data_IF_560946030760
#
_entry.id   IF_560946030760
#
_cell.length_a   1.000
_cell.length_b   1.000
_cell.length_c   1.000
_cell.angle_alpha   90.00
_cell.angle_beta   90.00
_cell.angle_gamma   90.00
#
_symmetry.space_group_name_H-M   'P 1'
#
loop_
_entity.id
_entity.type
_entity.pdbx_description
1 polymer ?
#
# COMPACT_ATOMS: atom_id res chain seq x y z
N UNK A 1 -12.18 -10.08 15.14
CA UNK A 1 -11.79 -10.62 14.30
C UNK A 1 -12.59 -11.81 13.16
N UNK A 2 -13.33 -11.83 12.42
CA UNK A 2 -13.66 -12.62 11.51
C UNK A 2 -12.66 -14.46 11.94
N UNK A 3 -13.17 -15.44 12.08
CA UNK A 3 -12.93 -16.60 12.36
C UNK A 3 -12.79 -17.23 10.67
N UNK A 4 -13.28 -16.84 10.17
CA UNK A 4 -13.44 -17.43 8.74
C UNK A 4 -11.65 -17.53 8.20
N UNK A 5 -11.29 -18.63 7.67
CA UNK A 5 -10.28 -18.29 6.94
C UNK A 5 -10.33 -18.14 5.78
N UNK A 6 -9.43 -17.15 5.10
CA UNK A 6 -9.16 -16.67 3.69
C UNK A 6 -9.17 -17.77 3.00
N UNK A 7 -9.42 -17.52 1.92
CA UNK A 7 -9.58 -18.85 0.54
C UNK A 7 -8.80 -17.54 -0.54
N UNK A 8 -7.96 -18.06 -1.39
CA UNK A 8 -7.95 -17.13 -2.74
C UNK A 8 -9.10 -17.83 -3.91
N UNK A 9 -10.18 -18.11 -3.46
CA UNK A 9 -11.27 -18.89 -4.40
C UNK A 9 -12.34 -18.63 -3.54
N UNK A 10 -12.48 -16.76 -3.16
CA UNK A 10 -13.81 -16.94 -2.04
C UNK A 10 -15.28 -16.74 -3.02
N UNK A 11 -16.20 -16.56 -1.58
CA UNK A 11 -17.13 -16.17 -2.28
C UNK A 11 -17.38 -14.85 -2.74
N UNK A 12 -18.53 -14.08 -3.48
CA UNK A 12 -18.99 -13.11 -3.77
C UNK A 12 -19.39 -12.00 -2.41
N UNK A 13 -19.55 -12.60 -1.70
CA UNK A 13 -19.99 -11.51 -0.26
C UNK A 13 -18.26 -11.50 0.23
N UNK A 14 -17.43 -12.03 0.04
CA UNK A 14 -15.79 -11.50 0.22
C UNK A 14 -15.45 -10.39 -0.61
N UNK A 15 -16.10 -10.35 -1.85
CA UNK A 15 -15.84 -9.30 -2.60
C UNK A 15 -16.75 -8.00 -2.25
N UNK A 16 -17.58 -8.08 -1.62
CA UNK A 16 -18.39 -6.82 -0.84
C UNK A 16 -17.88 -5.92 0.46
N UNK A 17 -17.19 -7.59 1.25
CA UNK A 17 -16.70 -7.21 2.35
C UNK A 17 -15.67 -6.51 2.33
N UNK A 18 -14.44 -6.78 1.03
CA UNK A 18 -13.44 -5.41 0.95
C UNK A 18 -13.53 -4.30 1.00
N UNK A 19 -14.95 -3.67 0.45
CA UNK A 19 -15.13 -2.25 0.28
C UNK A 19 -16.27 -1.67 1.16
N UNK A 20 -16.51 -2.69 1.79
CA UNK A 20 -17.09 -2.16 3.31
C UNK A 20 -16.06 -1.94 4.68
N UNK A 21 -15.07 -3.09 4.81
CA UNK A 21 -14.23 -3.12 5.75
C UNK A 21 -13.17 -2.22 5.43
N UNK A 22 -12.88 -1.51 4.12
CA UNK A 22 -12.19 -0.53 3.62
C UNK A 22 -13.21 1.16 3.89
N UNK A 23 -14.01 1.14 3.85
CA UNK A 23 -15.04 2.29 4.56
C UNK A 23 -14.96 2.34 5.52
N UNK A 24 -15.19 0.91 6.59
CA UNK A 24 -15.05 1.47 7.93
C UNK A 24 -13.95 2.04 8.51
N UNK A 25 -12.66 0.92 8.56
CA UNK A 25 -11.38 1.33 8.66
C UNK A 25 -10.98 2.76 8.43
N UNK A 26 -11.29 3.01 7.36
CA UNK A 26 -11.33 5.09 7.46
C UNK A 26 -12.46 6.15 8.18
N UNK A 27 -13.75 5.77 8.16
CA UNK A 27 -14.81 6.37 8.98
C UNK A 27 -14.37 6.23 10.32
N UNK A 28 -13.59 4.83 10.52
CA UNK A 28 -13.16 4.87 12.11
C UNK A 28 -12.48 5.83 12.58
N UNK A 29 -11.64 6.04 11.45
CA UNK A 29 -10.33 7.42 11.74
C UNK A 29 -11.08 8.49 11.78
N UNK A 30 -11.96 9.03 10.97
CA UNK A 30 -12.10 10.14 10.38
C UNK A 30 -13.21 10.50 11.75
N UNK A 31 -14.01 9.61 12.39
CA UNK A 31 -14.59 10.05 13.75
C UNK A 31 -14.04 10.35 14.59
N UNK A 32 -12.52 9.32 15.04
CA UNK A 32 -11.40 9.97 15.65
C UNK A 32 -10.65 11.52 15.77
N UNK A 33 -10.88 11.96 15.08
CA UNK A 33 -10.59 13.85 14.73
C UNK A 33 -11.13 14.06 14.94
N UNK A 34 -11.13 15.22 16.39
CA UNK A 34 -11.73 16.43 16.88
C UNK A 34 -12.44 17.09 15.95
N UNK A 35 -11.65 17.25 14.80
CA UNK A 35 -12.53 18.16 14.12
C UNK A 35 -13.81 17.50 13.25
N UNK A 36 -14.23 16.25 13.50
CA UNK A 36 -15.21 15.84 12.98
C UNK A 36 -16.36 15.60 14.64
N UNK A 37 -15.85 15.69 15.42
CA UNK A 37 -16.37 15.56 16.96
C UNK A 37 -17.46 16.68 17.66
N UNK A 38 -18.52 16.29 17.89
CA UNK A 38 -18.97 17.36 18.63
C UNK A 38 -18.18 18.06 19.71
N UNK A 39 -17.42 19.13 19.83
CA UNK A 39 -17.14 19.57 21.36
C UNK A 39 -18.15 19.69 22.49
N UNK A 40 -17.77 18.97 23.22
CA UNK A 40 -19.14 19.05 24.38
C UNK A 40 -19.38 20.36 25.39
N UNK A 41 -20.36 20.71 25.61
CA UNK A 41 -21.08 20.93 27.05
C UNK A 41 -21.59 22.70 26.24
N UNK A 42 -23.19 21.94 25.56
CA UNK A 42 -24.40 23.23 25.59
C UNK A 42 -25.20 22.65 24.47
N UNK A 43 -25.55 21.48 23.96
CA UNK A 43 -25.93 20.85 23.30
C UNK A 43 -27.51 21.61 22.69
N UNK A 44 -27.96 22.70 22.91
CA UNK A 44 -29.29 23.46 22.88
C UNK A 44 -28.41 24.79 22.10
N UNK A 45 -27.37 25.55 21.73
CA UNK A 45 -27.00 26.76 21.16
C UNK A 45 -25.74 26.61 20.56
N UNK A 46 -24.81 26.06 20.13
CA UNK A 46 -23.19 26.06 19.88
C UNK A 46 -23.38 25.43 18.40
N UNK A 47 -23.12 25.97 17.31
CA UNK A 47 -23.06 25.65 16.56
C UNK A 47 -21.40 25.11 16.09
N UNK A 48 -20.73 24.55 17.27
CA UNK A 48 -19.28 24.41 17.15
C UNK A 48 -18.78 24.27 15.90
N UNK A 49 -17.66 24.65 15.53
CA UNK A 49 -16.56 24.83 14.28
C UNK A 49 -16.12 23.55 14.36
N UNK A 50 -16.99 22.52 14.12
CA UNK A 50 -16.80 21.03 14.09
C UNK A 50 -17.83 20.60 12.66
N UNK A 51 -16.79 19.60 11.52
CA UNK A 51 -17.53 19.35 10.35
C UNK A 51 -18.16 18.07 10.52
N UNK A 52 -19.74 18.19 10.63
CA UNK A 52 -20.37 17.13 10.29
C UNK A 52 -20.76 16.15 8.98
N UNK A 53 -20.06 15.00 8.95
CA UNK A 53 -20.33 14.00 8.06
C UNK A 53 -21.95 13.23 8.04
N UNK A 54 -22.61 13.61 7.10
CA UNK A 54 -23.85 13.40 6.78
C UNK A 54 -23.88 12.17 6.02
N UNK A 55 -24.65 11.28 6.37
CA UNK A 55 -24.77 9.82 5.43
C UNK A 55 -25.47 9.82 4.18
N UNK A 56 -25.60 9.21 3.15
CA UNK A 56 -25.74 9.73 2.11
C UNK A 56 -27.18 9.59 1.98
N UNK A 57 -27.86 8.34 2.50
CA UNK A 57 -29.22 8.22 2.74
C UNK A 57 -30.28 8.85 3.51
N UNK A 58 -29.50 10.09 4.54
CA UNK A 58 -30.05 10.82 5.38
C UNK A 58 -30.47 11.80 5.03
N UNK A 59 -30.24 12.17 3.11
CA UNK A 59 -30.25 13.21 2.31
C UNK A 59 -31.33 12.87 2.19
N UNK A 60 -31.88 12.42 1.56
CA UNK A 60 -33.29 11.83 0.85
C UNK A 60 -34.86 12.61 1.63
N UNK A 61 -34.48 13.02 3.07
CA UNK A 61 -35.55 13.37 3.85
C UNK A 61 -35.28 14.90 4.37
N UNK A 62 -34.03 14.93 4.23
CA UNK A 62 -32.95 16.57 4.46
C UNK A 62 -33.28 17.31 3.50
N UNK A 63 -33.22 18.80 4.06
CA UNK A 63 -34.00 19.89 3.04
C UNK A 63 -32.47 20.03 1.99
N UNK A 64 -32.83 20.74 1.21
CA UNK A 64 -31.91 20.96 0.10
C UNK A 64 -31.07 22.17 0.94
N UNK A 65 -29.45 22.25 1.10
CA UNK A 65 -28.20 22.63 2.03
C UNK A 65 -27.11 22.30 1.70
N UNK A 66 -26.32 22.68 2.15
CA UNK A 66 -24.33 22.28 2.09
C UNK A 66 -24.70 21.30 3.06
N UNK A 67 -23.74 20.31 2.40
CA UNK A 67 -23.78 18.98 3.60
C UNK A 67 -21.89 19.06 3.11
N UNK A 68 -21.48 17.64 4.45
CA UNK A 68 -20.38 17.20 3.79
C UNK A 68 -20.92 15.73 4.26
N UNK A 69 -20.03 15.06 2.72
CA UNK A 69 -20.18 13.87 2.74
C UNK A 69 -19.04 12.80 3.37
N UNK A 70 -19.48 11.57 3.11
CA UNK A 70 -17.99 10.55 3.01
C UNK A 70 -18.51 9.41 2.33
N UNK A 71 -17.57 9.29 1.32
CA UNK A 71 -17.96 7.69 0.39
C UNK A 71 -16.45 7.43 -0.84
N UNK A 72 -16.98 6.57 -1.66
CA UNK A 72 -16.26 5.48 -2.50
C UNK A 72 -16.96 6.60 -3.91
N UNK A 73 -15.83 6.97 -4.27
CA UNK A 73 -16.27 8.01 -5.90
C UNK A 73 -16.17 6.42 -6.74
N UNK A 74 -17.35 6.63 -7.53
CA UNK A 74 -17.72 5.17 -8.43
C UNK A 74 -18.18 5.98 -9.91
N UNK A 75 -18.50 5.33 -10.61
CA UNK A 75 -18.77 5.57 -12.08
C UNK A 75 -20.10 4.22 -12.58
N UNK A 76 -21.13 4.68 -12.18
CA UNK A 76 -22.27 3.71 -12.58
C UNK A 76 -22.37 3.78 -14.37
N UNK A 77 -22.84 4.84 -14.48
CA UNK A 77 -22.61 5.34 -16.09
C UNK A 77 -21.45 5.96 -16.60
N UNK A 78 -21.20 5.88 -18.00
CA UNK A 78 -20.37 6.18 -18.13
C UNK A 78 -20.53 8.06 -18.24
N UNK A 79 -19.47 8.57 -17.84
CA UNK A 79 -19.73 10.30 -17.66
C UNK A 79 -20.49 10.77 -16.68
N UNK A 80 -21.19 9.41 -15.76
CA UNK A 80 -21.38 9.96 -14.61
C UNK A 80 -21.39 9.81 -13.17
N UNK A 81 -20.58 11.07 -12.59
CA UNK A 81 -19.81 9.77 -11.15
C UNK A 81 -20.99 10.15 -9.87
N UNK A 82 -20.09 9.84 -9.06
CA UNK A 82 -21.22 9.07 -7.86
C UNK A 82 -20.26 9.17 -6.60
N UNK A 83 -21.05 9.49 -5.37
CA UNK A 83 -20.47 8.78 -3.98
C UNK A 83 -21.14 7.90 -3.65
N UNK A 84 -20.08 6.97 -3.26
CA UNK A 84 -21.21 5.60 -2.31
C UNK A 84 -20.86 4.99 -1.23
N UNK A 85 -22.05 5.22 -0.31
CA UNK A 85 -21.49 4.84 0.94
C UNK A 85 -22.27 3.56 1.71
N UNK A 86 -22.12 2.84 2.87
CA UNK A 86 -22.41 1.26 2.58
C UNK A 86 -24.09 1.14 2.26
N UNK A 87 -24.98 2.05 2.49
CA UNK A 87 -26.68 2.23 2.81
C UNK A 87 -27.14 2.78 1.13
N UNK A 88 -26.53 3.91 0.59
CA UNK A 88 -26.87 4.27 -0.42
C UNK A 88 -25.91 5.28 -1.29
N UNK A 89 -25.78 5.83 -2.34
CA UNK A 89 -25.58 6.53 -3.32
C UNK A 89 -26.31 8.11 -3.44
N UNK A 90 -25.06 8.71 -4.53
CA UNK A 90 -25.92 9.91 -4.73
C UNK A 90 -24.89 10.48 -5.97
N UNK A 91 -25.75 11.02 -7.11
CA UNK A 91 -24.90 11.33 -8.43
C UNK A 91 -24.46 12.62 -8.13
N UNK A 92 -22.70 12.82 -8.13
CA UNK A 92 -21.94 13.95 -8.38
C UNK A 92 -22.17 14.89 -9.90
N UNK A 93 -22.52 16.32 -9.33
CA UNK A 93 -22.08 17.25 -10.31
C UNK A 93 -20.95 17.91 -10.12
N UNK A 94 -19.80 17.83 -11.07
CA UNK A 94 -18.96 18.63 -11.51
C UNK A 94 -18.72 19.79 -12.46
N UNK A 95 -20.17 19.86 -13.11
CA UNK A 95 -19.94 21.14 -13.90
C UNK A 95 -19.89 22.67 -13.11
N UNK A 96 -19.27 22.91 -12.16
CA UNK A 96 -18.42 23.99 -11.34
C UNK A 96 -17.17 24.15 -10.83
N UNK A 97 -16.36 25.27 -10.88
CA UNK A 97 -15.13 25.23 -10.46
C UNK A 97 -15.40 24.73 -9.01
N UNK A 98 -14.65 23.71 -8.41
CA UNK A 98 -14.14 22.91 -7.24
C UNK A 98 -13.09 23.81 -6.61
N UNK A 99 -12.75 23.43 -5.42
CA UNK A 99 -11.70 23.84 -5.02
C UNK A 99 -11.03 22.07 -4.43
N UNK A 100 -9.57 21.96 -4.99
CA UNK A 100 -9.10 20.35 -4.67
C UNK A 100 -8.49 20.04 -3.76
N UNK A 101 -8.71 19.39 -2.93
CA UNK A 101 -7.31 19.08 -1.82
C UNK A 101 -5.78 18.37 -2.27
N UNK A 102 -5.11 18.30 -1.85
CA UNK A 102 -4.08 17.92 -2.51
C UNK A 102 -3.96 16.12 -2.63
N UNK A 103 -3.78 15.71 -3.49
CA UNK A 103 -3.73 14.42 -3.60
C UNK A 103 -4.37 13.45 -5.03
N UNK A 104 -4.63 12.79 -5.24
CA UNK A 104 -4.92 12.29 -6.77
C UNK A 104 -6.05 11.59 -6.57
N UNK A 105 -7.30 11.95 -7.13
CA UNK A 105 -8.67 11.26 -6.65
C UNK A 105 -9.11 10.48 -7.83
N UNK A 106 -9.46 9.20 -7.34
CA UNK A 106 -9.87 8.45 -8.78
C UNK A 106 -10.43 7.69 -8.76
N UNK A 107 -11.29 6.42 -9.36
CA UNK A 107 -12.08 5.41 -9.57
C UNK A 107 -11.98 5.01 -7.84
N UNK A 108 -12.97 4.38 -7.32
CA UNK A 108 -12.95 3.54 -5.95
C UNK A 108 -12.06 4.01 -5.23
N UNK A 109 -11.76 5.39 -5.02
CA UNK A 109 -10.97 5.99 -4.12
C UNK A 109 -11.98 6.34 -2.90
N UNK A 110 -11.53 6.28 -1.99
CA UNK A 110 -12.63 7.40 -0.78
C UNK A 110 -12.27 8.95 -0.43
N UNK A 111 -13.58 9.38 -0.44
CA UNK A 111 -13.23 10.98 -0.39
C UNK A 111 -14.37 12.12 0.73
N UNK A 112 -13.94 12.80 0.79
CA UNK A 112 -14.30 13.64 1.99
C UNK A 112 -15.28 15.04 0.64
N UNK A 113 -16.26 14.73 0.25
CA UNK A 113 -17.31 15.89 -0.33
C UNK A 113 -17.98 16.55 -0.28
N UNK A 114 -17.67 17.77 0.24
CA UNK A 114 -18.04 19.43 0.85
C UNK A 114 -18.88 19.65 -0.80
N UNK A 115 -20.60 19.96 -0.20
CA UNK A 115 -20.87 20.23 -1.61
C UNK A 115 -22.19 20.84 -1.39
N UNK A 116 -23.40 21.07 -2.24
CA UNK A 116 -24.82 21.76 -1.88
C UNK A 116 -25.87 20.61 -2.80
N UNK A 117 -26.54 19.79 -1.83
CA UNK A 117 -27.61 19.24 -2.08
C UNK A 117 -28.52 19.69 -2.98
N UNK A 118 -29.36 19.45 -4.04
CA UNK A 118 -30.39 20.18 -4.76
C UNK A 118 -31.50 19.22 -5.08
N UNK A 119 -32.86 19.82 -5.38
CA UNK A 119 -34.02 19.33 -5.70
C UNK A 119 -34.26 18.46 -6.39
N UNK A 120 -33.26 18.65 -7.50
CA UNK A 120 -33.25 17.19 -8.48
C UNK A 120 -32.51 15.74 -8.04
N UNK A 121 -31.83 15.97 -6.15
CA UNK A 121 -31.68 14.37 -5.80
C UNK A 121 -29.82 14.91 -6.52
N UNK A 122 -29.10 15.66 -6.60
CA UNK A 122 -28.26 15.67 -7.48
C UNK A 122 -26.88 16.51 -6.29
N UNK A 123 -25.98 16.03 -6.46
CA UNK A 123 -24.60 17.02 -5.17
C UNK A 123 -23.67 17.64 -5.99
N UNK A 124 -23.90 18.75 -6.13
CA UNK A 124 -23.04 19.90 -6.51
C UNK A 124 -22.18 19.90 -5.82
N UNK A 125 -20.82 19.50 -6.34
CA UNK A 125 -19.67 19.56 -5.85
C UNK A 125 -18.96 21.10 -5.56
N UNK A 126 -18.29 21.53 -4.43
CA UNK A 126 -18.05 22.43 -3.77
C UNK A 126 -16.02 21.88 -3.44
N UNK A 127 -16.37 20.98 -2.72
CA UNK A 127 -14.81 20.94 -2.51
C UNK A 127 -14.48 19.35 -2.26
N UNK A 128 -13.39 18.62 -3.05
CA UNK A 128 -13.15 17.48 -2.89
C UNK A 128 -11.84 17.05 -2.15
N UNK A 129 -12.19 16.58 -1.10
CA UNK A 129 -11.03 16.43 0.14
C UNK A 129 -10.54 14.94 0.55
N UNK A 130 -9.27 14.25 0.62
CA UNK A 130 -8.59 13.27 0.58
C UNK A 130 -9.06 12.73 2.08
N UNK A 131 -9.13 11.81 2.83
CA UNK A 131 -9.38 11.58 4.31
C UNK A 131 -8.25 11.98 5.25
N UNK A 132 -8.16 12.77 6.17
CA UNK A 132 -6.98 12.72 6.71
C UNK A 132 -6.54 12.08 6.88
N UNK A 133 -4.86 11.87 7.44
CA UNK A 133 -4.16 10.61 7.74
C UNK A 133 -4.09 11.19 9.34
N UNK A 134 -4.34 9.73 9.87
CA UNK A 134 -4.03 9.87 11.26
C UNK A 134 -2.78 8.89 11.80
N UNK A 135 -1.68 9.94 12.68
CA UNK A 135 -0.39 9.56 12.78
C UNK A 135 -0.27 8.48 13.66
N UNK A 136 0.80 7.32 13.12
CA UNK A 136 0.90 5.84 14.14
C UNK A 136 0.78 6.36 15.78
N UNK A 137 1.44 7.06 16.12
CA UNK A 137 1.33 7.25 17.57
C UNK A 137 -0.20 7.21 18.26
N UNK A 138 -1.00 7.99 17.48
CA UNK A 138 -2.80 8.15 17.52
C UNK A 138 -3.32 7.06 17.29
N UNK A 139 -2.87 6.10 16.46
CA UNK A 139 -3.44 5.13 15.88
C UNK A 139 -2.84 3.56 17.00
N UNK A 140 -2.16 3.56 17.41
CA UNK A 140 -1.66 2.75 18.41
C UNK A 140 -2.16 2.87 19.57
N UNK A 141 -2.20 3.80 20.33
CA UNK A 141 -3.00 4.67 21.51
C UNK A 141 -4.21 4.18 21.35
N UNK A 142 -5.25 4.52 20.10
CA UNK A 142 -6.74 3.77 20.18
C UNK A 142 -7.31 2.74 20.09
N UNK A 143 -6.02 1.66 20.10
CA UNK A 143 -6.10 0.25 20.39
C UNK A 143 -5.73 -0.08 21.78
N UNK A 144 -4.85 0.69 22.65
CA UNK A 144 -4.69 0.34 23.41
C UNK A 144 -3.14 -0.52 23.80
N UNK A 145 -2.19 -0.12 22.88
CA UNK A 145 -1.12 -0.63 22.33
C UNK A 145 -0.89 -2.25 22.23
N UNK A 146 -2.30 -2.81 22.55
CA UNK A 146 -1.56 -4.26 22.37
C UNK A 146 -1.86 -4.90 21.30
N UNK A 147 -2.57 -4.15 20.12
CA UNK A 147 -2.41 -4.70 18.43
C UNK A 147 -1.72 -4.55 17.77
N UNK A 148 -0.83 -5.74 17.74
CA UNK A 148 0.44 -6.00 16.52
C UNK A 148 -0.38 -6.03 14.73
N UNK A 149 -0.46 -4.68 14.43
CA UNK A 149 -1.03 -4.28 12.90
C UNK A 149 -0.05 -5.08 11.63
N UNK A 150 1.19 -4.65 12.11
CA UNK A 150 2.56 -5.08 11.33
C UNK A 150 2.35 -6.42 11.12
N UNK A 151 2.66 -7.21 12.09
CA UNK A 151 2.73 -9.05 12.24
C UNK A 151 4.26 -9.16 12.04
N UNK A 152 4.49 -10.56 12.34
CA UNK A 152 5.11 -11.06 12.18
C UNK A 152 5.82 -11.47 13.64
N UNK A 153 6.96 -11.97 13.40
CA UNK A 153 7.70 -12.34 15.17
C UNK A 153 7.57 -11.28 16.15
N UNK A 154 7.12 -11.63 17.01
CA UNK A 154 6.71 -10.98 18.45
C UNK A 154 8.34 -10.86 19.15
N UNK A 155 8.57 -9.54 19.36
CA UNK A 155 10.30 -9.35 19.51
C UNK A 155 9.97 -9.63 20.94
N UNK A 156 11.25 -10.20 21.68
CA UNK A 156 11.17 -10.39 22.74
C UNK A 156 11.98 -9.26 23.56
N UNK A 157 12.75 -8.45 22.77
CA UNK A 157 12.89 -7.01 23.67
C UNK A 157 11.77 -6.09 23.45
N UNK A 158 12.25 -5.42 25.25
CA UNK A 158 10.75 -4.04 24.57
C UNK A 158 11.47 -3.30 23.62
N UNK A 159 10.32 -2.26 23.74
CA UNK A 159 10.72 -1.01 22.36
C UNK A 159 11.50 -0.17 22.57
N UNK A 160 11.98 -0.20 24.43
CA UNK A 160 13.16 0.87 24.74
C UNK A 160 14.26 0.47 24.25
N UNK A 161 13.99 -0.82 24.45
CA UNK A 161 15.72 -1.37 24.22
C UNK A 161 15.90 -1.60 22.87
N UNK A 162 14.85 -2.12 22.35
CA UNK A 162 15.21 -1.93 20.22
C UNK A 162 15.47 -0.84 19.95
N UNK A 163 14.86 0.50 20.34
CA UNK A 163 14.82 2.05 20.67
C UNK A 163 16.33 2.20 20.28
N UNK A 164 16.70 1.88 21.45
CA UNK A 164 18.36 2.05 21.88
C UNK A 164 19.28 1.25 20.61
N UNK A 165 19.27 0.07 20.63
CA UNK A 165 19.71 -0.75 19.69
C UNK A 165 19.54 0.43 18.30
N UNK A 166 18.25 0.74 17.38
CA UNK A 166 18.86 1.67 16.86
C UNK A 166 19.39 2.28 16.74
N UNK A 167 19.29 3.45 17.44
CA UNK A 167 20.05 4.63 17.81
C UNK A 167 21.94 4.46 17.93
N UNK A 168 21.95 2.95 18.58
CA UNK A 168 23.45 2.97 19.11
C UNK A 168 23.98 2.42 17.31
N UNK A 169 23.73 1.87 16.62
CA UNK A 169 23.78 1.10 15.38
C UNK A 169 23.74 1.91 13.57
N UNK A 170 24.61 3.52 14.20
CA UNK A 170 24.15 4.33 13.11
C UNK A 170 24.70 3.85 11.62
N UNK A 171 25.43 2.99 11.35
CA UNK A 171 25.80 2.17 10.13
C UNK A 171 25.30 1.27 9.62
N UNK A 172 23.68 1.04 10.39
CA UNK A 172 22.78 0.36 9.68
C UNK A 172 22.34 0.53 8.22
N UNK A 173 22.69 -0.04 7.33
CA UNK A 173 22.00 0.42 5.58
C UNK A 173 21.49 -0.50 5.09
N UNK A 174 20.55 0.19 4.34
CA UNK A 174 19.60 -0.79 3.67
C UNK A 174 19.77 -0.38 2.32
N UNK A 175 19.92 -1.13 1.37
CA UNK A 175 20.45 -0.60 -0.29
C UNK A 175 18.92 -1.58 -0.77
N UNK A 176 18.34 -0.30 -1.54
CA UNK A 176 16.79 -0.74 -2.18
C UNK A 176 17.20 -0.74 -3.96
N UNK A 177 16.93 -1.75 -4.34
CA UNK A 177 17.02 -1.28 -5.87
C UNK A 177 15.80 -1.60 -6.50
N UNK A 178 15.09 -0.79 -7.78
CA UNK A 178 13.64 -1.53 -7.92
C UNK A 178 14.24 -1.90 -9.50
N UNK A 179 13.36 -2.61 -10.00
CA UNK A 179 13.45 -2.94 -11.47
C UNK A 179 14.73 -3.62 -12.13
N UNK A 180 15.27 -4.80 -11.14
CA UNK A 180 16.32 -5.12 -11.32
C UNK A 180 16.73 -6.62 -12.44
N UNK A 181 16.81 -5.95 -14.13
CA UNK A 181 16.10 -7.03 -14.81
C UNK A 181 17.45 -7.54 -14.99
N UNK A 182 17.56 -9.23 -15.00
CA UNK A 182 18.66 -10.20 -14.85
C UNK A 182 18.94 -9.99 -16.15
N UNK A 183 17.77 -10.31 -17.27
CA UNK A 183 18.28 -10.22 -18.62
C UNK A 183 19.24 -9.24 -19.08
N UNK A 184 19.37 -8.37 -18.51
CA UNK A 184 20.07 -6.74 -18.92
C UNK A 184 21.43 -7.30 -18.37
N UNK A 185 23.02 -7.26 -19.69
CA UNK A 185 23.87 -7.46 -19.25
C UNK A 185 24.55 -6.25 -18.68
N UNK A 186 23.51 -4.89 -18.87
CA UNK A 186 23.96 -3.44 -18.23
C UNK A 186 23.71 -3.59 -17.12
N UNK A 187 22.52 -4.07 -16.86
CA UNK A 187 22.03 -3.84 -14.89
C UNK A 187 22.77 -5.06 -14.23
N UNK A 188 23.22 -6.16 -14.75
CA UNK A 188 24.13 -7.24 -14.05
C UNK A 188 25.95 -6.45 -14.21
N UNK A 189 26.48 -5.97 -14.93
CA UNK A 189 27.44 -4.64 -15.03
C UNK A 189 27.56 -3.58 -13.97
N UNK A 190 26.38 -2.82 -13.71
CA UNK A 190 26.10 -2.02 -12.37
C UNK A 190 25.82 -2.50 -11.26
N UNK A 191 25.14 -3.89 -10.87
CA UNK A 191 25.17 -4.28 -10.16
C UNK A 191 26.41 -4.99 -9.58
N UNK A 192 27.09 -5.36 -10.35
CA UNK A 192 28.67 -5.47 -9.76
C UNK A 192 29.37 -4.30 -9.28
N UNK A 193 29.27 -3.23 -10.06
CA UNK A 193 29.72 -1.54 -9.68
C UNK A 193 29.37 -1.85 -8.00
N UNK A 194 27.54 -1.62 -7.83
CA UNK A 194 27.15 -1.58 -6.36
C UNK A 194 28.12 -2.44 -5.66
N UNK A 195 28.22 -3.82 -5.67
CA UNK A 195 29.08 -4.12 -5.06
C UNK A 195 30.51 -4.23 -5.01
N UNK A 196 30.84 -3.43 -5.74
CA UNK A 196 32.40 -3.44 -5.46
C UNK A 196 32.29 -1.78 -4.56
N UNK A 197 31.46 -1.24 -4.63
CA UNK A 197 31.38 0.13 -3.99
C UNK A 197 31.28 -0.23 -2.29
N UNK A 198 30.53 -1.03 -1.84
CA UNK A 198 29.97 -1.83 -1.00
C UNK A 198 31.15 -2.87 -0.44
N UNK A 199 31.93 -3.68 -1.37
CA UNK A 199 32.79 -4.36 -0.43
C UNK A 199 34.44 -3.68 0.07
N UNK A 200 33.88 -2.63 -0.77
CA UNK A 200 35.38 -1.45 -0.29
C UNK A 200 35.07 -0.63 1.40
N UNK A 201 33.36 -0.57 1.54
CA UNK A 201 33.04 0.59 2.57
C UNK A 201 32.27 -0.41 3.21
N UNK A 202 31.02 0.28 4.02
CA UNK A 202 29.91 -0.18 4.98
C UNK A 202 29.45 -1.28 4.67
N UNK A 203 29.58 -2.61 4.88
CA UNK A 203 28.34 -3.81 3.86
C UNK A 203 27.29 -2.81 4.77
N UNK A 204 26.26 -3.27 3.54
CA UNK A 204 24.71 -2.99 4.32
C UNK A 204 24.43 -4.19 4.79
N UNK A 205 23.43 -3.82 6.12
CA UNK A 205 22.71 -4.91 6.08
C UNK A 205 21.52 -5.92 5.46
N UNK A 206 20.62 -5.44 4.38
CA UNK A 206 20.38 -5.79 3.66
C UNK A 206 20.42 -4.90 2.41
N UNK A 207 19.90 -6.05 1.06
CA UNK A 207 19.68 -5.28 -0.22
C UNK A 207 18.37 -5.56 -0.43
N UNK A 208 17.71 -4.72 -0.54
CA UNK A 208 16.30 -5.41 -0.95
C UNK A 208 15.78 -5.20 -2.75
N UNK A 209 16.07 -6.53 -3.21
CA UNK A 209 16.17 -6.25 -4.86
C UNK A 209 14.55 -6.60 -5.03
N UNK A 210 13.85 -5.22 -5.91
CA UNK A 210 12.43 -5.41 -6.34
C UNK A 210 12.58 -6.05 -7.25
N UNK A 211 11.41 -6.34 -7.97
CA UNK A 211 11.41 -7.11 -9.52
C UNK A 211 10.82 -5.89 -10.09
N UNK A 212 10.21 -5.46 -11.45
CA UNK A 212 10.40 -6.77 -12.34
C UNK A 212 11.79 -7.61 -12.46
N UNK A 213 12.15 -8.75 -12.25
CA UNK A 213 13.52 -9.65 -12.35
C UNK A 213 14.24 -9.62 -13.77
N UNK A 214 12.74 -9.79 -14.94
CA UNK A 214 13.16 -9.62 -16.43
C UNK A 214 12.50 -8.18 -17.00
N UNK A 215 12.90 -7.84 -18.35
CA UNK A 215 12.34 -7.11 -18.69
C UNK A 215 11.24 -6.70 -19.21
N UNK A 216 10.77 -8.06 -20.17
CA UNK A 216 9.86 -8.36 -20.66
C UNK A 216 8.80 -9.12 -19.56
N UNK A 217 7.41 -8.70 -19.86
CA UNK A 217 6.46 -9.67 -19.27
C UNK A 217 6.03 -11.07 -19.64
N UNK A 218 6.64 -11.84 -18.26
CA UNK A 218 6.23 -13.52 -18.09
C UNK A 218 6.02 -14.16 -18.98
N UNK A 219 5.59 -14.94 -20.08
CA UNK A 219 4.95 -15.42 -20.87
C UNK A 219 5.10 -17.09 -20.33
N UNK A 220 3.99 -17.69 -19.79
CA UNK A 220 4.07 -19.66 -20.07
C UNK A 220 4.41 -19.97 -21.05
N UNK A 221 5.90 -19.84 -21.85
CA UNK A 221 6.01 -20.92 -23.12
C UNK A 221 7.29 -21.76 -22.61
N UNK A 222 7.53 -22.43 -23.24
CA UNK A 222 8.97 -23.41 -23.16
C UNK A 222 10.08 -23.00 -23.05
N UNK A 223 10.36 -21.48 -23.34
CA UNK A 223 11.82 -20.83 -23.39
C UNK A 223 12.29 -20.18 -22.14
N UNK A 224 11.15 -18.95 -21.59
CA UNK A 224 11.08 -18.07 -20.94
C UNK A 224 10.85 -18.82 -19.13
N UNK A 225 10.81 -19.61 -18.79
CA UNK A 225 11.10 -20.48 -17.73
C UNK A 225 12.66 -20.88 -17.51
N UNK A 226 13.65 -21.14 -18.56
CA UNK A 226 14.83 -21.19 -18.56
C UNK A 226 15.42 -20.09 -18.28
N UNK A 227 15.19 -18.69 -19.27
CA UNK A 227 15.72 -18.04 -19.07
C UNK A 227 15.92 -16.99 -18.39
N UNK A 228 14.60 -17.24 -17.45
CA UNK A 228 14.51 -16.42 -16.02
C UNK A 228 15.00 -17.23 -15.10
N UNK A 229 15.41 -18.63 -15.15
CA UNK A 229 16.13 -19.09 -14.27
C UNK A 229 18.11 -18.76 -14.58
N UNK A 230 18.22 -18.95 -15.58
CA UNK A 230 18.95 -18.49 -15.90
C UNK A 230 19.85 -16.95 -15.65
N UNK A 231 18.90 -16.04 -15.21
CA UNK A 231 19.36 -14.49 -14.73
C UNK A 231 19.54 -14.76 -13.25
N UNK A 232 18.39 -15.60 -12.55
CA UNK A 232 18.87 -15.93 -11.41
C UNK A 232 20.28 -16.51 -10.75
N UNK A 233 20.57 -17.30 -11.54
CA UNK A 233 21.56 -18.52 -11.84
C UNK A 233 22.91 -17.09 -11.98
N UNK A 234 22.53 -16.62 -12.96
CA UNK A 234 24.04 -15.51 -13.35
C UNK A 234 24.11 -14.73 -11.87
N UNK A 235 23.10 -14.07 -10.97
CA UNK A 235 23.14 -13.16 -10.57
C UNK A 235 23.76 -13.75 -9.23
N UNK A 236 23.28 -15.20 -8.85
CA UNK A 236 23.87 -15.99 -7.85
C UNK A 236 25.58 -16.11 -7.77
N UNK A 237 25.74 -16.61 -9.63
CA UNK A 237 27.71 -15.99 -9.74
C UNK A 237 28.20 -15.24 -9.03
N UNK A 238 27.45 -13.93 -9.46
CA UNK A 238 27.86 -12.52 -9.20
C UNK A 238 28.11 -12.28 -7.78
N UNK A 239 27.00 -12.74 -7.31
CA UNK A 239 26.96 -12.51 -5.58
C UNK A 239 27.78 -13.44 -4.92
N UNK A 240 28.15 -15.00 -5.56
CA UNK A 240 29.32 -15.70 -4.95
C UNK A 240 30.77 -15.20 -5.15
N UNK A 241 31.19 -14.18 -6.31
CA UNK A 241 32.31 -13.38 -6.46
C UNK A 241 32.30 -12.12 -5.19
N UNK A 242 31.86 -12.10 -4.30
CA UNK A 242 31.45 -11.15 -3.30
C UNK A 242 31.66 -12.17 -1.51
N UNK A 243 32.12 -12.54 -1.02
CA UNK A 243 31.83 -13.78 -0.17
C UNK A 243 31.31 -13.37 0.93
N UNK A 244 31.95 -11.92 1.27
CA UNK A 244 31.56 -11.14 2.54
C UNK A 244 30.43 -10.49 2.15
N UNK A 245 29.94 -9.97 1.18
CA UNK A 245 28.79 -9.78 1.18
C UNK A 245 27.42 -10.80 0.94
N UNK A 246 28.00 -12.06 0.40
CA UNK A 246 27.08 -13.53 0.23
C UNK A 246 26.40 -13.64 1.74
N UNK A 247 27.51 -13.91 2.64
CA UNK A 247 27.79 -14.38 3.98
C UNK A 247 27.01 -13.33 4.77
N UNK A 248 27.48 -12.28 4.92
CA UNK A 248 26.97 -11.20 5.74
C UNK A 248 25.63 -10.42 5.60
N UNK A 249 25.77 -9.96 4.16
CA UNK A 249 24.69 -8.83 4.12
C UNK A 249 22.83 -10.36 3.80
N UNK A 250 21.86 -9.59 4.15
CA UNK A 250 20.44 -10.03 3.35
C UNK A 250 20.32 -9.93 2.25
N UNK A 251 19.88 -10.55 1.88
CA UNK A 251 18.90 -10.12 0.17
C UNK A 251 17.42 -10.71 0.07
N UNK A 252 16.78 -9.90 -0.01
CA UNK A 252 15.47 -9.68 -0.12
C UNK A 252 14.79 -9.38 -1.33
N UNK A 253 14.12 -10.43 -1.86
CA UNK A 253 13.72 -10.66 -3.37
C UNK A 253 12.06 -10.37 -3.36
N UNK A 254 11.70 -9.06 -3.66
CA UNK A 254 9.89 -8.70 -3.83
C UNK A 254 9.64 -8.65 -5.21
N UNK A 255 8.71 -9.57 -5.54
CA UNK A 255 8.20 -9.70 -6.64
C UNK A 255 7.76 -8.51 -7.55
N UNK A 256 8.06 -8.48 -9.16
CA UNK A 256 7.19 -7.56 -9.54
C UNK A 256 6.09 -8.10 -10.20
N UNK A 257 5.72 -7.11 -11.18
CA UNK A 257 4.03 -7.34 -11.88
C UNK A 257 4.21 -8.27 -13.21
N UNK A 258 6.08 -8.28 -13.59
CA UNK A 258 6.39 -9.15 -14.97
C UNK A 258 6.52 -10.45 -14.21
N UNK A 259 6.76 -10.76 -13.18
CA UNK A 259 7.53 -11.66 -12.85
C UNK A 259 6.19 -13.13 -12.43
N UNK A 260 7.46 -14.27 -12.97
CA UNK A 260 6.06 -15.57 -12.82
C UNK A 260 5.56 -16.09 -11.26
N UNK A 261 4.76 -15.12 -10.85
CA UNK A 261 4.04 -15.57 -9.81
C UNK A 261 2.62 -15.40 -9.69
N UNK A 262 1.88 -15.15 -11.23
CA UNK A 262 0.38 -16.06 -11.27
C UNK A 262 -0.17 -14.88 -11.34
N UNK A 263 -0.12 -13.77 -12.42
CA UNK A 263 -0.95 -12.31 -12.60
C UNK A 263 -0.76 -11.30 -11.80
N UNK A 264 -1.94 -10.64 -12.97
CA UNK A 264 -1.64 -9.31 -11.96
C UNK A 264 -2.49 -8.65 -10.30
N UNK A 265 -3.11 -9.93 -10.25
CA UNK A 265 -3.96 -9.44 -8.62
C UNK A 265 -2.38 -9.79 -7.44
N UNK A 266 -3.17 -9.06 -7.04
CA UNK A 266 -2.58 -8.66 -5.53
C UNK A 266 -3.27 -9.31 -3.96
N UNK A 267 -3.16 -9.97 -3.20
CA UNK A 267 -0.91 -9.57 -3.42
C UNK A 267 -0.78 -11.23 -3.43
N UNK A 268 1.21 -10.53 -4.30
CA UNK A 268 1.25 -11.62 -5.13
C UNK A 268 2.58 -12.42 -4.18
N UNK A 269 1.90 -13.78 -4.58
CA UNK A 269 3.36 -14.82 -3.76
C UNK A 269 4.58 -14.52 -4.03
N UNK A 270 5.47 -14.97 -3.34
CA UNK A 270 6.76 -15.25 -3.37
C UNK A 270 7.50 -16.07 -4.99
N UNK A 271 8.67 -15.76 -5.39
CA UNK A 271 9.23 -16.61 -6.99
C UNK A 271 9.15 -17.69 -6.22
N UNK A 272 8.52 -18.66 -7.44
CA UNK A 272 8.71 -20.29 -6.92
C UNK A 272 10.10 -20.74 -6.78
N UNK A 273 10.06 -21.35 -5.72
CA UNK A 273 11.72 -22.31 -5.64
C UNK A 273 12.54 -22.77 -6.92
N UNK A 274 11.49 -23.44 -7.71
CA UNK A 274 12.17 -23.65 -8.89
C UNK A 274 12.91 -22.40 -9.63
N UNK A 275 13.24 -21.36 -9.41
CA UNK A 275 13.73 -20.39 -10.12
C UNK A 275 14.84 -20.40 -9.62
N UNK A 276 14.72 -19.90 -8.02
CA UNK A 276 15.38 -19.55 -6.95
C UNK A 276 16.32 -20.83 -6.03
N UNK A 277 16.53 -21.82 -6.16
CA UNK A 277 16.96 -23.01 -5.30
C UNK A 277 18.67 -22.65 -5.85
N UNK A 278 19.10 -22.20 -6.82
CA UNK A 278 20.87 -21.76 -6.95
C UNK A 278 21.13 -20.93 -6.26
N UNK A 279 20.79 -19.78 -5.78
CA UNK A 279 20.99 -18.20 -5.54
C UNK A 279 20.56 -18.74 -3.82
N UNK A 280 19.37 -19.03 -3.66
CA UNK A 280 19.26 -19.71 -2.30
C UNK A 280 20.53 -20.36 -1.58
N UNK A 281 20.83 -21.64 -2.40
CA UNK A 281 21.99 -22.64 -2.21
C UNK A 281 23.63 -21.76 -1.55
N UNK A 282 23.90 -20.54 -2.87
CA UNK A 282 24.95 -19.97 -2.57
C UNK A 282 24.92 -18.33 -1.71
N UNK A 283 23.89 -17.99 -1.81
CA UNK A 283 23.58 -16.52 -0.81
C UNK A 283 22.00 -17.57 0.41
N UNK A 284 22.99 -17.65 1.72
CA UNK A 284 22.50 -18.00 2.29
C UNK A 284 21.21 -17.34 3.48
N UNK A 285 21.48 -16.18 2.97
CA UNK A 285 20.49 -14.90 3.81
C UNK A 285 19.76 -14.24 2.70
N UNK A 286 19.26 -15.57 1.56
CA UNK A 286 18.62 -15.35 0.57
C UNK A 286 17.03 -15.58 0.82
N UNK A 287 16.15 -14.27 0.93
CA UNK A 287 14.78 -14.38 1.31
C UNK A 287 13.63 -13.61 -0.25
N UNK A 288 12.74 -14.95 -0.78
CA UNK A 288 12.13 -14.52 -1.45
C UNK A 288 11.02 -14.44 -1.23
N UNK A 289 10.16 -13.07 -1.14
CA UNK A 289 8.81 -12.47 -0.02
C UNK A 289 7.54 -12.17 -0.93
N UNK A 290 6.43 -11.90 -0.64
CA UNK A 290 5.59 -11.92 -1.07
C UNK A 290 5.73 -10.50 -1.92
N UNK A 291 5.04 -9.97 -2.53
CA UNK A 291 4.42 -8.21 -2.88
C UNK A 291 2.78 -7.94 -3.08
N UNK A 292 2.31 -6.87 -2.14
CA UNK A 292 3.83 -6.32 -0.64
C UNK A 292 4.57 -7.13 -0.19
N UNK A 293 5.57 -6.62 0.72
CA UNK A 293 6.36 -7.06 1.38
C UNK A 293 6.30 -6.69 2.93
N UNK A 294 6.52 -6.99 3.62
CA UNK A 294 6.74 -6.01 5.26
C UNK A 294 8.11 -6.56 6.06
N UNK A 295 8.72 -5.10 6.09
CA UNK A 295 10.36 -5.71 6.83
C UNK A 295 10.04 -4.90 7.92
N UNK A 296 10.52 -5.71 8.96
CA UNK A 296 10.81 -4.82 10.62
C UNK A 296 12.06 -4.95 11.18
N UNK A 297 12.54 -4.00 11.48
CA UNK A 297 13.45 -3.38 11.73
C UNK A 297 13.70 -2.53 13.27
N UNK A 298 14.29 -3.32 14.10
CA UNK A 298 14.02 -2.64 15.12
C UNK A 298 12.67 -1.89 15.65
N UNK A 299 12.38 -1.00 15.74
CA UNK A 299 11.21 -0.04 15.99
C UNK A 299 10.43 0.45 14.59
N UNK A 300 11.07 0.38 14.03
CA UNK A 300 10.65 0.60 12.01
C UNK A 300 9.93 -0.71 11.42
N UNK A 301 8.80 -0.13 10.96
CA UNK A 301 7.52 -1.06 10.02
C UNK A 301 8.03 -0.45 8.47
N UNK A 302 8.74 -0.91 7.79
CA UNK A 302 9.02 -1.02 6.47
C UNK A 302 7.96 -1.98 5.75
N UNK A 303 7.28 -1.29 4.92
CA UNK A 303 6.10 -1.66 3.74
C UNK A 303 7.29 -1.97 2.43
N UNK A 304 7.23 -2.85 1.82
CA UNK A 304 7.93 -2.94 0.34
C UNK A 304 6.88 -2.82 -0.69
N UNK A 305 6.32 -2.22 -1.65
CA UNK A 305 5.28 -2.49 -2.58
C UNK A 305 5.47 -2.05 -3.86
N UNK A 306 5.27 -2.81 -4.99
CA UNK A 306 5.70 -2.78 -6.51
C UNK A 306 4.92 -3.41 -7.06
N UNK A 307 4.66 -1.80 -7.44
CA UNK A 307 3.35 -1.97 -8.79
C UNK A 307 3.26 -0.07 -9.44
N UNK A 308 3.33 0.19 -10.96
CA UNK A 308 3.15 0.98 -11.91
C UNK A 308 2.08 2.28 -11.41
N UNK A 309 2.20 2.60 -9.83
CA UNK A 309 0.77 2.95 -9.61
C UNK A 309 0.67 4.41 -9.88
N UNK A 310 1.63 5.39 -10.01
CA UNK A 310 1.34 6.38 -10.29
C UNK A 310 0.73 6.08 -11.78
N UNK A 311 1.18 5.21 -13.25
CA UNK A 311 0.56 5.48 -13.76
C UNK A 311 -0.98 4.82 -13.78
N UNK A 312 -1.03 3.71 -13.28
CA UNK A 312 -2.59 3.55 -12.90
C UNK A 312 -3.31 4.61 -12.32
N UNK A 313 -2.88 5.45 -11.32
CA UNK A 313 -3.76 6.10 -10.67
C UNK A 313 -4.10 7.38 -11.72
N UNK A 314 -2.94 8.13 -12.22
CA UNK A 314 -3.14 8.86 -13.85
C UNK A 314 -4.23 8.33 -14.68
N UNK A 315 -4.18 7.31 -14.80
CA UNK A 315 -5.08 6.71 -15.73
C UNK A 315 -6.74 6.91 -15.38
N UNK A 316 -6.72 6.47 -13.70
CA UNK A 316 -8.30 6.98 -13.01
C UNK A 316 -8.52 8.14 -12.35
N UNK A 317 -7.81 8.72 -12.93
CA UNK A 317 -8.14 10.12 -12.05
C UNK A 317 -9.28 10.51 -13.10
N UNK A 318 -10.37 11.08 -11.82
CA UNK A 318 -11.59 11.81 -12.25
C UNK A 318 -11.47 13.12 -12.19
N UNK A 319 -10.90 13.35 -11.87
CA UNK A 319 -10.61 15.33 -11.96
C UNK A 319 -8.97 15.46 -12.07
#
# INVERSE_FOLDING_TARGET
RSTQTLHLLASAAAKASVYRDRYDLIRQRLMRLDAFQPQGRDADNDEGDYFKITRIKDLQGSPTGQYLLFGMLTQMEEGKYHLEDPDAYIELDFSRKKDQGTGLFTLNCFALVEGYYTDERIFRVSVLGSPIPEPRKKSLAAFGGNVDFFGGRRETDDFATLRKIEREHTDVTFAILSDVWLDSPTVLHKLRTIFDGFSQAILPLAFVLIGSFISSPYIFNSSDPQKYKEGFDTLANLIAEYPEIATKCHFIFVPGPNDPVGGTVLPRPAIPNFFTSRIRNKVPNAVFTSNPARIKYCTQEIVIFREDLLKKMRRNSIV
#
